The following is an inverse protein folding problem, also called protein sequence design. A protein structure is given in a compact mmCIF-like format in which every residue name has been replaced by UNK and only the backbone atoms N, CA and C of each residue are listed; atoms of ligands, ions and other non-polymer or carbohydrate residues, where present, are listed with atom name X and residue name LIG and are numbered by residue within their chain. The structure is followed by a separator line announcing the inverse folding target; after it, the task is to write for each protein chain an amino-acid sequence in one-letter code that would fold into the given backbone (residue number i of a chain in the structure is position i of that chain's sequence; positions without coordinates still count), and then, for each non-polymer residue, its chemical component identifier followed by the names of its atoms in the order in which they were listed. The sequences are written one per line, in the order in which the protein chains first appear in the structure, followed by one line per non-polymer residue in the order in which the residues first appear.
data_IF_534700750773
#
_entry.id   IF_534700750773
#
_cell.length_a   1.000
_cell.length_b   1.000
_cell.length_c   1.000
_cell.angle_alpha   90.00
_cell.angle_beta   90.00
_cell.angle_gamma   90.00
#
_symmetry.space_group_name_H-M   'P 1'
#
loop_
_entity.id
_entity.type
_entity.pdbx_description
1 polymer ?
#
# COMPACT_ATOMS: atom_id res chain seq x y z
N UNK A 1 6.66 27.10 -9.61
CA UNK A 1 7.33 25.74 -9.47
C UNK A 1 6.99 24.46 -9.09
N UNK A 2 6.77 23.51 -9.93
CA UNK A 2 5.73 22.13 -9.47
C UNK A 2 6.87 21.25 -9.53
N UNK A 3 6.90 20.41 -8.46
CA UNK A 3 7.59 18.89 -8.77
C UNK A 3 6.72 18.13 -8.89
N UNK A 4 7.23 16.89 -9.59
CA UNK A 4 6.04 16.07 -10.11
C UNK A 4 7.33 14.55 -10.31
N UNK A 5 6.49 13.93 -9.83
CA UNK A 5 6.88 12.73 -9.87
C UNK A 5 6.17 11.26 -10.12
N UNK A 6 6.63 10.16 -11.37
CA UNK A 6 5.99 9.31 -11.30
C UNK A 6 5.59 8.29 -10.59
N UNK A 7 4.13 7.58 -10.75
CA UNK A 7 3.31 7.08 -10.16
C UNK A 7 3.84 5.71 -9.12
N UNK A 8 4.70 5.33 -10.59
CA UNK A 8 5.79 4.12 -9.86
C UNK A 8 6.63 3.75 -9.14
N UNK A 9 6.70 5.06 -8.92
CA UNK A 9 8.20 5.32 -8.08
C UNK A 9 7.32 4.99 -6.64
N UNK A 10 6.05 5.47 -5.80
CA UNK A 10 5.06 5.18 -4.90
C UNK A 10 4.44 3.71 -5.06
N UNK A 11 4.39 3.28 -6.28
CA UNK A 11 4.18 1.92 -6.65
C UNK A 11 4.79 0.74 -6.07
N UNK A 12 6.05 1.32 -6.27
CA UNK A 12 7.53 -0.08 -6.14
C UNK A 12 7.42 0.10 -4.74
N UNK A 13 7.41 0.95 -3.94
CA UNK A 13 7.58 1.74 -2.28
C UNK A 13 6.71 0.69 -1.77
N UNK A 14 5.57 0.54 -2.19
CA UNK A 14 4.58 0.14 -1.62
C UNK A 14 4.58 -1.78 -2.00
N UNK A 15 4.92 -1.87 -3.17
CA UNK A 15 5.00 -3.29 -3.37
C UNK A 15 6.36 -3.77 -2.72
N UNK A 16 7.17 -3.18 -1.98
CA UNK A 16 8.28 -3.65 -1.50
C UNK A 16 7.55 -4.08 0.07
N UNK A 17 7.18 -2.97 0.75
CA UNK A 17 6.39 -2.89 1.74
C UNK A 17 5.62 -4.61 2.00
N UNK A 18 4.72 -4.36 1.07
CA UNK A 18 3.75 -5.64 0.84
C UNK A 18 4.60 -6.92 0.82
N UNK A 19 5.38 -6.94 0.08
CA UNK A 19 5.87 -8.46 -0.10
C UNK A 19 6.72 -8.46 1.31
N UNK A 20 7.58 -7.99 2.24
CA UNK A 20 8.26 -7.93 3.58
C UNK A 20 6.71 -8.39 4.07
N UNK A 21 5.84 -7.63 4.72
CA UNK A 21 4.71 -7.62 4.99
C UNK A 21 4.08 -9.03 5.15
N UNK A 22 4.03 -9.60 3.50
CA UNK A 22 3.36 -10.84 3.25
C UNK A 22 4.43 -11.79 3.54
N UNK A 23 5.95 -11.76 3.72
CA UNK A 23 7.07 -13.07 4.08
C UNK A 23 6.33 -13.15 5.63
N UNK A 24 6.66 -11.94 6.71
CA UNK A 24 6.18 -11.88 8.18
C UNK A 24 5.21 -12.81 8.02
N UNK A 25 4.05 -11.97 7.28
CA UNK A 25 2.40 -13.19 7.85
C UNK A 25 2.84 -14.49 7.28
N UNK A 26 2.84 -14.94 6.34
CA UNK A 26 3.61 -16.14 6.16
C UNK A 26 4.43 -16.82 7.43
N UNK A 27 5.28 -16.41 7.57
CA UNK A 27 6.35 -16.92 8.76
C UNK A 27 5.52 -17.21 10.10
N UNK A 28 4.51 -16.24 10.48
CA UNK A 28 4.07 -15.94 11.69
C UNK A 28 2.99 -17.18 11.92
N UNK A 29 1.96 -17.37 10.55
CA UNK A 29 1.10 -18.49 10.12
C UNK A 29 1.62 -19.60 9.96
N UNK A 30 3.03 -20.25 9.82
CA UNK A 30 3.98 -21.28 9.82
C UNK A 30 3.99 -21.31 11.59
N UNK A 31 4.45 -20.49 11.66
CA UNK A 31 4.99 -20.68 13.33
C UNK A 31 4.07 -21.23 14.07
N UNK A 32 2.59 -20.56 14.17
CA UNK A 32 1.82 -21.28 14.92
C UNK A 32 0.60 -22.54 14.35
N UNK A 33 0.98 -22.80 13.38
CA UNK A 33 0.36 -24.34 12.98
C UNK A 33 1.38 -25.36 13.25
N UNK A 34 3.11 -25.04 13.35
CA UNK A 34 4.03 -25.82 13.45
C UNK A 34 4.38 -25.43 15.38
N UNK A 35 4.02 -25.07 16.31
CA UNK A 35 4.23 -24.56 17.51
C UNK A 35 3.01 -26.03 17.89
N UNK A 36 1.91 -26.02 17.36
CA UNK A 36 0.83 -26.38 17.73
C UNK A 36 -0.16 -25.99 18.92
N UNK A 37 0.88 -24.29 18.88
CA UNK A 37 -0.10 -23.00 19.61
C UNK A 37 -1.51 -23.11 19.47
N UNK A 38 -2.33 -23.69 19.17
CA UNK A 38 -3.86 -22.97 18.90
C UNK A 38 -4.62 -22.59 19.98
N UNK A 39 -4.00 -22.08 21.01
CA UNK A 39 -4.68 -20.53 21.68
C UNK A 39 -5.61 -20.24 20.22
N UNK A 40 -7.21 -20.30 20.33
CA UNK A 40 -8.11 -20.15 19.50
C UNK A 40 -7.93 -18.43 18.79
N UNK A 41 -7.81 -17.63 19.97
CA UNK A 41 -7.43 -16.48 19.56
C UNK A 41 -6.16 -16.47 18.56
N UNK A 42 -5.08 -16.72 18.77
CA UNK A 42 -3.35 -16.61 18.24
C UNK A 42 -3.66 -16.83 16.76
N UNK A 43 -4.48 -18.21 16.21
CA UNK A 43 -4.71 -18.65 15.21
C UNK A 43 -5.67 -18.05 14.32
N UNK A 44 -6.44 -17.70 14.86
CA UNK A 44 -7.64 -16.71 14.32
C UNK A 44 -7.18 -15.73 13.63
N UNK A 45 -6.66 -14.90 14.98
CA UNK A 45 -6.09 -13.19 14.31
C UNK A 45 -5.26 -13.46 13.29
N UNK A 46 -3.94 -14.37 13.11
CA UNK A 46 -3.12 -14.83 12.20
C UNK A 46 -3.41 -15.36 10.95
N UNK A 47 -4.41 -16.15 11.14
CA UNK A 47 -5.69 -16.21 9.92
C UNK A 47 -6.80 -15.01 9.20
N UNK A 48 -6.85 -14.34 9.58
CA UNK A 48 -7.51 -13.24 9.35
C UNK A 48 -6.69 -11.80 8.83
N UNK A 49 -5.50 -11.78 9.47
CA UNK A 49 -4.53 -11.03 8.74
C UNK A 49 -3.88 -11.53 8.11
N UNK A 50 -3.47 -13.15 7.42
CA UNK A 50 -3.33 -13.56 6.00
C UNK A 50 -3.93 -13.54 5.13
N UNK A 51 -5.79 -13.30 5.38
CA UNK A 51 -6.71 -13.74 4.23
C UNK A 51 -6.82 -12.18 3.52
N UNK A 52 -6.94 -11.02 5.38
CA UNK A 52 -7.16 -9.77 4.65
C UNK A 52 -5.88 -8.81 3.59
N UNK A 53 -4.52 -9.63 4.15
CA UNK A 53 -3.16 -9.30 3.15
C UNK A 53 -3.56 -9.40 2.22
N UNK A 54 -3.76 -11.43 1.75
CA UNK A 54 -4.58 -11.74 -0.03
C UNK A 54 -5.20 -11.10 -0.40
N UNK A 55 -6.19 -10.66 0.27
CA UNK A 55 -7.34 -9.47 -0.27
C UNK A 55 -6.93 -8.56 -0.79
N UNK A 56 -6.34 -7.43 0.34
CA UNK A 56 -5.31 -6.62 -0.22
C UNK A 56 -4.61 -6.78 -1.57
N UNK A 57 -3.29 -7.61 -1.25
CA UNK A 57 -3.14 -8.26 -2.56
C UNK A 57 -4.04 -8.19 -4.27
N UNK A 58 -5.06 -9.21 -3.78
CA UNK A 58 -6.31 -8.73 -4.82
C UNK A 58 -6.55 -7.99 -5.20
N UNK A 59 -7.21 -6.90 -4.47
CA UNK A 59 -7.91 -5.47 -4.61
C UNK A 59 -6.85 -4.62 -5.33
N UNK A 60 -5.62 -4.87 -4.90
CA UNK A 60 -4.40 -3.89 -5.50
C UNK A 60 -4.31 -4.40 -6.72
N UNK A 61 -4.15 -5.44 -7.34
CA UNK A 61 -4.29 -6.03 -8.50
C UNK A 61 -4.98 -5.62 -9.51
N UNK A 62 -6.46 -5.71 -9.23
CA UNK A 62 -7.62 -5.22 -9.87
C UNK A 62 -7.72 -4.01 -10.13
N UNK A 63 -7.15 -3.14 -9.28
CA UNK A 63 -7.13 -1.80 -9.40
C UNK A 63 -5.86 -1.12 -10.06
N UNK A 64 -4.95 -1.68 -10.14
CA UNK A 64 -3.63 -1.26 -11.21
C UNK A 64 -4.16 -1.48 -12.50
N UNK A 65 -5.02 -2.56 -13.34
CA UNK A 65 -4.94 -2.85 -14.24
C UNK A 65 -5.09 -1.98 -15.23
N UNK A 66 -5.94 -0.80 -15.56
CA UNK A 66 -6.38 0.29 -16.18
C UNK A 66 -5.16 1.52 -15.28
N UNK A 67 -4.75 1.35 -14.14
CA UNK A 67 -3.90 2.47 -14.32
C UNK A 67 -2.45 2.74 -15.25
N UNK A 68 -2.74 3.78 -15.14
CA UNK A 68 -1.00 4.27 -15.90
C UNK A 68 0.20 4.69 -14.69
N UNK A 69 0.73 3.78 -14.96
CA UNK A 69 2.14 3.96 -14.11
C UNK A 69 2.73 5.37 -13.90
N UNK A 70 2.60 5.79 -15.62
CA UNK A 70 3.80 6.67 -15.88
C UNK A 70 2.50 8.14 -15.55
N UNK A 71 1.62 8.02 -15.21
CA UNK A 71 1.27 9.01 -15.28
C UNK A 71 1.89 10.33 -13.35
N UNK A 72 2.37 11.37 -13.93
CA UNK A 72 2.62 12.49 -12.90
C UNK A 72 1.72 13.01 -11.82
N UNK A 73 2.45 12.26 -10.66
CA UNK A 73 1.89 12.81 -9.47
C UNK A 73 2.20 14.32 -8.72
N UNK A 74 1.51 15.09 -8.78
CA UNK A 74 2.27 16.77 -8.20
C UNK A 74 2.64 16.57 -6.74
N UNK A 75 3.63 16.19 -6.29
CA UNK A 75 4.29 16.01 -5.11
C UNK A 75 4.16 17.29 -4.39
N UNK A 76 4.87 18.57 -4.90
CA UNK A 76 4.92 20.08 -4.66
C UNK A 76 4.19 20.71 -5.72
N UNK A 77 3.25 21.73 -5.14
CA UNK A 77 2.71 23.05 -6.50
C UNK A 77 3.77 24.51 -5.20
N UNK A 78 4.37 25.25 -5.86
CA UNK A 78 4.30 26.53 -5.08
C UNK A 78 3.57 27.24 -5.05
N UNK A 79 2.08 26.84 -6.09
CA UNK A 79 0.79 27.44 -6.24
C UNK A 79 0.00 27.29 -5.40
N UNK A 80 0.41 26.10 -4.28
CA UNK A 80 -0.50 26.22 -3.32
C UNK A 80 -0.29 26.73 -2.03
N UNK A 81 0.43 27.66 -1.93
CA UNK A 81 1.14 28.72 -0.96
C UNK A 81 0.60 30.22 -1.51
N UNK A 82 0.75 30.57 -2.58
CA UNK A 82 0.01 31.84 -3.00
C UNK A 82 -1.32 31.56 -3.25
N UNK A 83 -2.20 32.36 -1.91
CA UNK A 83 -3.55 31.95 -2.05
C UNK A 83 -4.18 32.71 -2.92
N UNK A 84 -5.57 32.64 -3.97
CA UNK A 84 -6.65 33.40 -4.82
C UNK A 84 -5.94 34.50 -4.57
N UNK A 85 -5.33 34.83 -5.53
CA UNK A 85 -4.59 36.21 -6.25
C UNK A 85 -5.82 37.19 -6.42
N UNK A 86 -6.70 37.65 -5.55
CA UNK A 86 -8.25 38.05 -6.23
C UNK A 86 -7.59 39.64 -6.74
N UNK A 87 -6.85 39.59 -8.17
CA UNK A 87 -6.87 40.72 -8.69
C UNK A 87 -8.16 40.15 -9.87
N UNK A 88 -9.32 40.88 -9.04
CA UNK A 88 -10.43 41.01 -9.87
C UNK A 88 -10.28 42.70 -10.94
N UNK A 89 -9.95 42.64 -11.98
CA UNK A 89 -9.68 43.39 -12.78
C UNK A 89 -10.95 44.03 -14.01
#
# INVERSE_FOLDING_TARGET
MSVAIPLYVFLFLFLIFFAIFLIFALIDFYHVVMTASFTIVSFTMSFFILALTVLTMYLTMSLLVDVNWTTAVIVFDSSWFTGPSGTSF
#
